data_IF_260829985958
#
_entry.id   IF_260829985958
#
_cell.length_a   1.000
_cell.length_b   1.000
_cell.length_c   1.000
_cell.angle_alpha   90.00
_cell.angle_beta   90.00
_cell.angle_gamma   90.00
#
_symmetry.space_group_name_H-M   'P 1'
#
loop_
_entity.id
_entity.type
_entity.pdbx_description
1 polymer ?
#
# COMPACT_ATOMS: atom_id res chain seq x y z
N UNK A 1 13.60 -11.85 15.80
CA UNK A 1 12.65 -11.22 14.79
C UNK A 1 13.60 -11.10 13.45
N UNK A 2 12.97 -11.92 12.23
CA UNK A 2 13.71 -12.34 11.36
C UNK A 2 13.32 -11.44 10.50
N UNK A 3 13.96 -9.98 10.47
CA UNK A 3 13.34 -9.27 9.50
C UNK A 3 13.98 -9.23 8.12
N UNK A 4 13.38 -9.38 6.68
CA UNK A 4 13.64 -9.53 5.52
C UNK A 4 14.44 -8.35 5.45
N UNK A 5 15.34 -8.36 5.16
CA UNK A 5 16.08 -7.30 4.02
C UNK A 5 15.80 -7.26 3.60
N UNK A 6 14.61 -6.31 2.85
CA UNK A 6 14.71 -6.07 1.37
C UNK A 6 15.27 -4.55 1.01
N UNK A 7 15.84 -4.58 -0.27
CA UNK A 7 16.17 -3.19 -1.04
C UNK A 7 15.49 -3.16 -2.35
N UNK A 8 15.72 -2.30 -2.68
CA UNK A 8 15.29 -1.08 -3.84
C UNK A 8 16.38 -1.43 -4.75
N UNK A 9 16.34 -2.22 -5.78
CA UNK A 9 17.68 -2.33 -7.06
C UNK A 9 18.30 -1.01 -7.36
N UNK A 10 19.16 -0.97 -8.03
CA UNK A 10 19.63 0.21 -8.99
C UNK A 10 20.09 0.08 -9.83
N UNK A 11 20.60 0.56 -11.17
CA UNK A 11 21.48 0.51 -11.99
C UNK A 11 22.56 0.38 -11.32
N UNK A 12 24.26 -0.33 -11.45
CA UNK A 12 25.60 -0.60 -11.01
C UNK A 12 26.57 0.68 -10.98
N UNK A 13 26.11 1.26 -12.57
CA UNK A 13 27.09 2.28 -12.80
C UNK A 13 26.18 3.80 -13.21
N UNK A 14 24.93 4.06 -11.88
CA UNK A 14 24.33 4.91 -12.43
C UNK A 14 24.03 5.31 -10.35
N UNK A 15 25.21 6.13 -10.39
CA UNK A 15 25.44 6.73 -8.67
C UNK A 15 24.80 7.59 -8.55
N UNK A 16 23.97 8.83 -9.04
CA UNK A 16 23.07 9.45 -8.73
C UNK A 16 21.80 8.66 -8.52
N UNK A 17 21.55 7.72 -9.30
CA UNK A 17 19.93 7.49 -9.00
C UNK A 17 20.42 6.66 -7.42
N UNK A 18 21.17 5.82 -7.24
CA UNK A 18 21.53 4.93 -6.38
C UNK A 18 21.15 5.86 -4.69
N UNK A 19 22.02 7.03 -4.70
CA UNK A 19 22.10 8.05 -4.27
C UNK A 19 20.57 8.38 -3.67
N UNK A 20 19.51 8.83 -4.41
CA UNK A 20 18.37 9.55 -4.82
C UNK A 20 17.59 8.55 -4.20
N UNK A 21 17.21 7.18 -4.50
CA UNK A 21 16.79 6.28 -4.44
C UNK A 21 16.92 6.00 -2.23
N UNK A 22 18.33 5.98 -1.77
CA UNK A 22 18.84 5.69 -1.05
C UNK A 22 18.26 6.72 0.12
N UNK A 23 18.45 8.07 -0.17
CA UNK A 23 17.92 9.41 0.56
C UNK A 23 16.61 9.05 0.88
N UNK A 24 15.57 8.79 -0.75
CA UNK A 24 14.07 8.82 -0.43
C UNK A 24 13.56 7.76 -0.04
N UNK A 25 14.08 6.95 0.07
CA UNK A 25 13.88 5.38 1.12
C UNK A 25 14.06 5.77 2.43
N UNK A 26 15.27 6.37 3.21
CA UNK A 26 15.42 6.48 4.48
C UNK A 26 14.63 8.05 5.04
N UNK A 27 14.35 8.97 3.93
CA UNK A 27 13.05 9.73 4.54
C UNK A 27 11.77 9.32 4.54
N UNK A 28 11.47 8.02 3.68
CA UNK A 28 10.27 7.71 3.72
C UNK A 28 9.79 6.67 4.83
N UNK A 29 10.80 6.05 4.96
CA UNK A 29 10.83 5.18 6.59
C UNK A 29 10.97 6.63 7.58
N UNK A 30 11.24 7.69 8.11
CA UNK A 30 11.54 8.53 9.14
C UNK A 30 10.09 9.00 9.25
N UNK A 31 9.21 9.14 7.66
CA UNK A 31 8.06 9.87 8.00
C UNK A 31 7.22 8.75 8.10
N UNK A 32 7.16 7.75 8.87
CA UNK A 32 5.85 6.39 9.00
C UNK A 32 4.97 5.76 8.09
N UNK A 33 5.78 6.39 6.44
CA UNK A 33 5.05 5.74 5.81
C UNK A 33 5.05 4.29 5.50
N UNK A 34 6.18 3.31 5.47
CA UNK A 34 6.61 2.32 5.59
C UNK A 34 5.59 1.51 6.32
N UNK A 35 4.93 1.84 7.33
CA UNK A 35 4.07 1.03 8.29
C UNK A 35 2.58 0.97 7.70
N UNK A 36 2.28 2.11 7.20
CA UNK A 36 0.85 2.90 6.25
C UNK A 36 0.61 1.29 5.09
N UNK A 37 1.69 1.17 4.53
CA UNK A 37 1.76 0.73 3.40
C UNK A 37 1.82 -0.53 3.71
N UNK A 38 2.63 -1.46 4.73
CA UNK A 38 2.49 -2.65 5.08
C UNK A 38 0.89 -2.77 5.71
N UNK A 39 0.30 -2.18 6.51
CA UNK A 39 -0.72 -2.52 6.78
C UNK A 39 -1.99 -2.79 5.99
N UNK A 40 -1.77 -1.86 4.85
CA UNK A 40 -2.38 -2.07 3.80
C UNK A 40 -2.63 -2.79 2.83
N UNK A 41 -1.52 -3.21 2.26
CA UNK A 41 -0.87 -4.14 1.34
C UNK A 41 -0.38 -5.30 1.79
N UNK A 42 -0.07 -6.17 2.74
CA UNK A 42 0.50 -6.89 3.20
C UNK A 42 -0.10 -7.42 4.46
N UNK A 43 -0.63 -6.38 5.49
CA UNK A 43 -2.12 -7.18 6.08
C UNK A 43 -3.44 -7.13 6.21
N UNK A 44 -3.94 -6.46 4.47
CA UNK A 44 -4.70 -6.02 4.44
C UNK A 44 -5.87 -5.08 5.11
N UNK A 45 -5.28 -4.32 6.21
CA UNK A 45 -5.69 -3.75 7.21
C UNK A 45 -6.69 -2.80 6.69
N UNK A 46 -6.97 -2.38 5.36
CA UNK A 46 -7.94 -1.48 4.53
C UNK A 46 -8.75 -2.39 3.94
N UNK A 47 -9.10 -3.10 3.73
CA UNK A 47 -9.53 -4.37 3.23
C UNK A 47 -11.52 -3.99 3.70
N UNK A 48 -12.11 -3.18 3.59
CA UNK A 48 -13.71 -3.24 3.88
C UNK A 48 -14.84 -4.32 3.06
N UNK A 49 -15.65 -4.62 3.61
CA UNK A 49 -16.64 -5.59 3.36
C UNK A 49 -17.30 -4.95 2.40
N UNK A 50 -17.31 -5.04 1.18
CA UNK A 50 -18.01 -3.26 0.56
C UNK A 50 -19.69 -3.82 0.26
N UNK A 51 -19.74 -3.21 0.73
CA UNK A 51 -21.80 -3.28 0.85
C UNK A 51 -22.11 -3.04 -0.58
N UNK A 52 -23.13 -3.84 -1.29
CA UNK A 52 -23.59 -3.58 -2.68
C UNK A 52 -23.99 -1.97 -3.09
N UNK A 53 -23.68 -1.02 -3.70
CA UNK A 53 -24.10 0.07 -3.88
C UNK A 53 -25.54 0.48 -3.79
N UNK A 54 -26.23 1.07 -3.37
CA UNK A 54 -27.24 2.07 -3.15
C UNK A 54 -28.28 1.36 -4.35
N UNK A 55 -29.44 1.05 -4.57
CA UNK A 55 -29.95 0.52 -5.73
C UNK A 55 -31.52 0.57 -5.70
N UNK A 56 -32.51 1.13 -6.73
CA UNK A 56 -33.46 1.42 -6.49
C UNK A 56 -34.35 0.17 -6.63
N UNK A 57 -33.96 -0.73 -7.34
CA UNK A 57 -34.57 -2.04 -7.55
C UNK A 57 -34.65 -2.94 -6.40
N UNK A 58 -33.13 -2.76 -5.55
CA UNK A 58 -33.41 -3.88 -4.32
C UNK A 58 -33.76 -2.44 -3.01
N UNK A 59 -33.27 -1.39 -2.85
CA UNK A 59 -33.02 -0.45 -1.70
C UNK A 59 -34.02 -0.09 -1.47
N UNK A 60 -35.11 0.77 -2.45
CA UNK A 60 -36.71 0.90 -3.03
C UNK A 60 -37.24 0.03 -2.92
N UNK A 61 -37.08 -0.61 -4.36
CA UNK A 61 -38.24 -1.49 -4.91
C UNK A 61 -38.80 -2.95 -4.36
N UNK A 62 -37.51 -3.85 -4.00
CA UNK A 62 -37.54 -4.97 -3.11
C UNK A 62 -37.11 -5.91 -4.16
N UNK A 63 -37.28 -5.83 -5.33
CA UNK A 63 -37.69 -7.04 -6.54
C UNK A 63 -36.22 -7.89 -6.97
N UNK A 64 -34.79 -7.38 -6.37
CA UNK A 64 -34.07 -8.24 -5.77
C UNK A 64 -33.11 -8.23 -5.07
N UNK A 65 -32.63 -9.44 -4.19
CA UNK A 65 -31.60 -9.23 -2.94
C UNK A 65 -30.53 -8.28 -2.99
#
# INVERSE_FOLDING_TARGET
>A
MIGLFIALATPKNERKLHEYVSTWTALTKKEGVVPKLYDYWILGRGATSRKPRWSVIRDVLGWVE
#
